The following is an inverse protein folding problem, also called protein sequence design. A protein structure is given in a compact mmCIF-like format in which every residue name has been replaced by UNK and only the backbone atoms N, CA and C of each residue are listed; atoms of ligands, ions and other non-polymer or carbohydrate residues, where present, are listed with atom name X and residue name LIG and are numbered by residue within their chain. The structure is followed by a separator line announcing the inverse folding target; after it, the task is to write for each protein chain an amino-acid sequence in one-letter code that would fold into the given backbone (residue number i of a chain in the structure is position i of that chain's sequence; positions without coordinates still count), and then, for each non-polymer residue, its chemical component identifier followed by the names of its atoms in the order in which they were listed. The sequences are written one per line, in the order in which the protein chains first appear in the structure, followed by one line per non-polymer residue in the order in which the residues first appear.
data_IF_362567635352
#
_entry.id   IF_362567635352
#
_cell.length_a   1.000
_cell.length_b   1.000
_cell.length_c   1.000
_cell.angle_alpha   90.00
_cell.angle_beta   90.00
_cell.angle_gamma   90.00
#
_symmetry.space_group_name_H-M   'P 1'
#
loop_
_entity.id
_entity.type
_entity.pdbx_description
1 polymer ?
#
# COMPACT_ATOMS: atom_id res chain seq x y z
N UNK A 1 6.36 -22.48 -26.52
CA UNK A 1 7.57 -22.73 -26.26
C UNK A 1 7.37 -22.18 -25.08
N UNK A 2 7.64 -22.44 -23.95
CA UNK A 2 7.52 -22.62 -21.91
C UNK A 2 8.27 -21.34 -21.86
N UNK A 3 7.76 -19.82 -21.37
CA UNK A 3 8.65 -18.81 -20.43
C UNK A 3 8.39 -19.37 -19.02
N UNK A 4 9.49 -20.45 -18.86
CA UNK A 4 9.96 -20.79 -17.65
C UNK A 4 9.83 -19.50 -16.78
N UNK A 5 8.91 -20.01 -15.69
CA UNK A 5 8.95 -18.95 -14.13
C UNK A 5 9.91 -18.71 -13.80
N UNK A 6 10.72 -17.46 -13.68
CA UNK A 6 11.23 -16.73 -12.79
C UNK A 6 10.76 -17.02 -11.46
N UNK A 7 11.02 -17.97 -10.72
CA UNK A 7 10.52 -18.34 -9.28
C UNK A 7 11.77 -17.39 -8.56
N UNK A 8 10.98 -16.16 -8.06
CA UNK A 8 11.77 -14.96 -6.81
C UNK A 8 12.56 -15.55 -6.61
N UNK A 9 13.62 -15.93 -6.13
CA UNK A 9 14.59 -16.22 -5.06
C UNK A 9 13.76 -15.38 -3.86
N UNK A 10 13.59 -15.90 -2.55
CA UNK A 10 12.18 -15.31 -2.19
C UNK A 10 13.62 -15.06 -1.04
N UNK A 11 14.53 -14.03 -0.43
CA UNK A 11 15.19 -13.89 0.22
C UNK A 11 15.03 -13.90 1.74
N UNK A 12 15.72 -14.94 1.93
CA UNK A 12 15.65 -15.82 3.47
C UNK A 12 15.08 -14.50 4.60
N UNK A 13 16.56 -14.06 4.62
CA UNK A 13 16.26 -12.57 5.22
C UNK A 13 14.72 -11.85 5.49
N UNK A 14 14.55 -11.18 4.11
CA UNK A 14 12.91 -10.71 3.92
C UNK A 14 11.72 -11.72 5.06
N UNK A 15 11.86 -12.95 4.35
CA UNK A 15 10.78 -13.95 5.19
C UNK A 15 11.02 -13.94 6.82
N UNK A 16 12.43 -14.09 7.38
CA UNK A 16 12.50 -14.06 8.85
C UNK A 16 12.00 -12.60 9.46
N UNK A 17 12.81 -10.98 8.60
CA UNK A 17 12.12 -10.40 9.30
C UNK A 17 10.69 -9.72 9.08
N UNK A 18 9.56 -10.19 7.91
CA UNK A 18 8.66 -10.46 8.02
C UNK A 18 7.88 -11.18 9.10
N UNK A 19 8.24 -11.99 9.84
CA UNK A 19 7.79 -13.02 10.79
C UNK A 19 8.18 -12.36 11.89
N UNK A 20 9.08 -11.76 12.33
CA UNK A 20 9.44 -10.92 13.09
C UNK A 20 8.25 -9.96 13.37
N UNK A 21 8.21 -9.08 12.19
CA UNK A 21 7.03 -7.74 12.53
C UNK A 21 6.02 -8.22 12.59
N UNK A 22 5.75 -9.49 11.61
CA UNK A 22 3.95 -10.23 12.48
C UNK A 22 3.95 -10.28 14.00
N UNK A 23 5.30 -11.06 14.78
CA UNK A 23 4.75 -11.41 16.02
C UNK A 23 4.90 -10.08 16.71
N UNK A 24 5.83 -8.60 16.22
CA UNK A 24 5.72 -7.64 16.63
C UNK A 24 4.04 -7.12 16.88
N UNK A 25 3.30 -7.39 15.78
CA UNK A 25 1.98 -7.21 15.87
C UNK A 25 0.66 -7.54 16.44
N UNK A 26 1.20 -8.88 16.94
CA UNK A 26 0.53 -10.04 17.75
C UNK A 26 0.70 -9.72 18.92
N UNK A 27 1.73 -9.10 19.55
CA UNK A 27 1.66 -8.62 20.71
C UNK A 27 1.39 -7.11 21.25
N UNK A 28 1.78 -6.03 20.00
CA UNK A 28 0.83 -4.77 20.10
C UNK A 28 -0.60 -5.22 20.41
N UNK A 29 -1.24 -6.01 18.89
CA UNK A 29 -2.83 -6.61 19.25
C UNK A 29 -3.14 -6.92 20.77
N UNK A 30 -2.32 -7.73 21.30
CA UNK A 30 -2.85 -8.24 22.63
C UNK A 30 -2.73 -6.88 23.69
N UNK A 31 -1.99 -6.36 23.27
CA UNK A 31 -1.58 -5.13 24.59
C UNK A 31 -3.02 -3.87 24.19
N UNK A 32 -3.08 -3.93 23.27
CA UNK A 32 -4.57 -3.12 23.21
C UNK A 32 -5.98 -3.58 23.40
N UNK A 33 -6.32 -4.73 23.66
CA UNK A 33 -7.13 -5.58 24.36
C UNK A 33 -7.07 -5.53 26.02
N UNK A 34 -5.62 -6.20 26.18
CA UNK A 34 -5.40 -5.82 27.95
C UNK A 34 -5.64 -4.32 28.30
N UNK A 35 -5.59 -3.45 27.26
CA UNK A 35 -5.30 -1.71 27.65
C UNK A 35 -7.17 -1.56 28.16
N UNK A 36 -8.13 -1.88 27.06
CA UNK A 36 -9.34 -1.82 27.27
C UNK A 36 -9.73 -2.95 28.09
N UNK A 37 -9.18 -4.40 28.63
CA UNK A 37 -9.60 -5.02 29.28
C UNK A 37 -9.52 -4.14 30.71
N UNK A 38 -8.65 -3.94 30.98
CA UNK A 38 -7.84 -3.33 32.49
C UNK A 38 -9.01 -2.50 32.76
N UNK A 39 -8.94 -1.34 31.96
CA UNK A 39 -10.02 0.13 31.98
C UNK A 39 -11.61 -0.74 32.56
N UNK A 40 -12.17 -1.95 31.96
CA UNK A 40 -12.91 -2.02 31.91
C UNK A 40 -13.01 -2.99 33.92
N UNK A 41 -12.33 -3.22 33.86
CA UNK A 41 -12.19 -4.24 35.04
C UNK A 41 -11.89 -2.99 36.23
N UNK A 42 -11.06 -1.75 36.02
CA UNK A 42 -11.33 -1.40 37.12
C UNK A 42 -12.34 0.25 37.23
N UNK A 43 -13.03 0.37 36.11
CA UNK A 43 -13.54 1.45 35.98
C UNK A 43 -15.14 0.88 35.06
N UNK A 44 -15.95 -0.22 35.52
CA UNK A 44 -16.89 -0.47 34.83
C UNK A 44 -18.12 0.58 34.75
N UNK A 45 -17.87 1.98 35.10
CA UNK A 45 -18.64 2.82 34.57
C UNK A 45 -17.67 4.08 34.15
N UNK A 46 -17.09 4.10 33.06
CA UNK A 46 -15.99 4.75 32.65
C UNK A 46 -16.21 6.07 32.55
N UNK A 47 -15.49 7.01 33.77
CA UNK A 47 -16.09 8.26 33.46
C UNK A 47 -15.36 9.22 32.03
N UNK A 48 -16.21 9.79 32.14
CA UNK A 48 -16.36 10.60 30.38
C UNK A 48 -15.28 11.44 29.43
N UNK A 49 -14.10 11.44 30.69
CA UNK A 49 -12.60 12.09 30.29
C UNK A 49 -11.60 10.59 29.97
N UNK A 50 -10.96 10.23 31.12
CA UNK A 50 -9.47 9.67 30.99
C UNK A 50 -9.78 8.00 30.37
N UNK A 51 -11.16 7.30 31.20
CA UNK A 51 -11.74 6.05 30.68
C UNK A 51 -12.05 5.79 29.10
N UNK A 52 -12.53 6.75 28.59
CA UNK A 52 -13.13 6.59 27.06
C UNK A 52 -11.70 6.84 26.00
N UNK A 53 -10.74 7.64 26.57
CA UNK A 53 -9.50 7.82 26.03
C UNK A 53 -8.49 6.54 25.62
N UNK A 54 -8.51 5.99 27.31
CA UNK A 54 -7.96 5.02 27.53
C UNK A 54 -8.88 3.90 25.99
N UNK A 55 -9.92 3.65 26.32
CA UNK A 55 -10.71 2.25 25.17
C UNK A 55 -10.31 2.43 23.77
N UNK A 56 -10.69 3.80 23.38
CA UNK A 56 -10.57 4.40 22.15
C UNK A 56 -8.78 4.54 21.48
N UNK A 57 -8.08 4.50 22.62
CA UNK A 57 -6.40 3.68 22.23
C UNK A 57 -6.45 2.51 22.04
N UNK A 58 -6.93 1.80 22.94
CA UNK A 58 -6.86 0.25 22.96
C UNK A 58 -7.62 -0.06 21.30
N UNK A 59 -8.95 0.65 21.19
CA UNK A 59 -8.74 0.13 19.83
C UNK A 59 -8.44 0.45 18.58
N UNK A 60 -7.66 1.70 18.03
CA UNK A 60 -6.62 2.08 18.00
C UNK A 60 -5.51 0.98 17.85
N UNK A 61 -4.71 0.80 18.56
CA UNK A 61 -4.13 -0.39 18.70
C UNK A 61 -4.40 -1.54 18.08
N UNK A 62 -5.50 -1.89 18.41
CA UNK A 62 -5.68 -3.08 17.68
C UNK A 62 -6.21 -3.19 16.58
N UNK A 63 -6.77 -1.98 16.13
CA UNK A 63 -7.03 -1.57 14.24
C UNK A 63 -5.60 -1.56 13.56
N UNK A 64 -4.68 -1.03 14.35
CA UNK A 64 -3.33 -0.67 13.98
C UNK A 64 -2.42 -2.06 13.70
N UNK A 65 -2.61 -3.18 14.66
CA UNK A 65 -2.14 -4.37 14.71
C UNK A 65 -3.13 -5.48 13.58
N UNK A 66 -4.11 -4.98 13.14
CA UNK A 66 -4.59 -5.40 12.09
C UNK A 66 -4.26 -5.31 10.58
N UNK A 67 -4.56 -4.00 10.72
CA UNK A 67 -3.91 -3.27 9.17
C UNK A 67 -2.24 -3.32 8.98
N UNK A 68 -1.49 -3.95 10.09
CA UNK A 68 -0.09 -4.44 10.03
C UNK A 68 0.19 -6.13 9.25
N UNK A 69 -0.67 -6.70 9.47
CA UNK A 69 -0.93 -8.09 9.20
C UNK A 69 -1.15 -8.04 6.96
N UNK A 70 -2.76 -6.72 6.93
CA UNK A 70 -2.67 -6.21 5.59
C UNK A 70 -1.71 -5.82 5.10
N UNK A 71 -1.26 -4.84 5.71
CA UNK A 71 -0.22 -3.89 5.19
C UNK A 71 0.89 -4.87 4.45
N UNK A 72 1.66 -5.75 4.15
CA UNK A 72 1.61 -6.35 3.35
C UNK A 72 1.18 -7.07 1.86
N UNK A 73 0.03 -6.63 1.82
CA UNK A 73 -0.38 -6.98 0.55
C UNK A 73 -0.81 -5.49 -0.39
N UNK A 74 -1.30 -4.68 0.03
CA UNK A 74 -1.09 -3.37 -0.23
C UNK A 74 -0.36 -1.77 0.16
N UNK A 75 0.05 -1.13 -0.77
CA UNK A 75 0.61 0.73 -0.35
C UNK A 75 -0.17 0.94 0.52
N UNK A 76 -0.95 1.11 0.32
CA UNK A 76 -2.03 2.20 1.01
C UNK A 76 -2.91 1.34 2.42
N UNK A 77 -2.68 0.13 2.65
CA UNK A 77 -2.62 -0.74 4.07
C UNK A 77 -1.50 -0.39 4.89
N UNK A 78 -0.41 -0.13 4.62
CA UNK A 78 1.01 0.41 4.82
C UNK A 78 0.84 1.95 5.44
N UNK A 79 0.22 2.34 4.14
CA UNK A 79 -0.34 4.36 5.03
C UNK A 79 -0.96 4.34 5.95
N UNK A 80 -2.52 3.86 6.13
CA UNK A 80 -3.40 3.43 7.30
C UNK A 80 -2.85 2.95 8.26
N UNK A 81 -2.00 1.54 8.27
CA UNK A 81 -1.32 1.32 9.18
C UNK A 81 -0.30 2.25 9.90
N UNK A 82 0.15 2.91 9.25
CA UNK A 82 1.82 3.40 10.33
C UNK A 82 0.79 4.50 10.62
N UNK A 83 -0.19 5.45 9.81
CA UNK A 83 -0.91 6.72 10.73
C UNK A 83 -1.54 6.56 11.80
N UNK A 84 -2.08 5.28 11.95
CA UNK A 84 -3.07 4.56 13.00
C UNK A 84 -2.15 4.56 14.06
N UNK A 85 -1.08 3.44 13.62
CA UNK A 85 -0.28 2.96 14.47
C UNK A 85 0.63 4.50 15.49
N UNK A 86 1.21 5.62 14.53
CA UNK A 86 1.62 6.70 14.82
C UNK A 86 0.47 7.92 15.89
N UNK A 87 -0.28 7.54 15.71
CA UNK A 87 -1.54 8.15 16.50
C UNK A 87 -1.77 7.35 18.15
N UNK A 88 -1.78 6.23 17.74
CA UNK A 88 -1.61 5.79 19.09
C UNK A 88 -0.44 5.60 19.91
N UNK A 89 0.65 5.21 19.33
CA UNK A 89 1.66 6.10 19.84
C UNK A 89 1.85 7.64 20.29
N UNK A 90 1.33 8.44 19.52
CA UNK A 90 1.44 9.62 20.47
C UNK A 90 0.38 9.83 21.40
N UNK A 91 -1.14 9.03 21.39
CA UNK A 91 -1.67 9.37 22.54
C UNK A 91 -1.35 8.20 23.97
N UNK A 92 -0.21 7.07 23.56
CA UNK A 92 -0.04 6.35 24.53
C UNK A 92 1.10 6.83 25.03
N UNK A 93 2.00 8.12 24.13
CA UNK A 93 3.46 9.03 24.51
C UNK A 93 2.43 9.85 25.35
N UNK A 94 1.78 10.52 24.82
CA UNK A 94 0.67 11.72 26.37
C UNK A 94 0.40 11.34 27.22
N UNK A 95 -0.24 9.68 27.25
CA UNK A 95 -1.20 9.47 28.34
C UNK A 95 0.00 8.98 29.56
N UNK A 96 0.96 8.78 28.75
CA UNK A 96 2.81 7.71 29.67
C UNK A 96 2.95 9.52 30.85
N UNK A 97 2.99 10.60 29.87
CA UNK A 97 3.99 11.79 30.13
C UNK A 97 2.49 11.84 31.33
N UNK A 98 1.30 12.30 31.05
CA UNK A 98 0.12 12.53 31.92
C UNK A 98 0.43 11.83 33.18
N UNK A 99 0.42 10.44 33.08
CA UNK A 99 0.74 9.58 34.04
C UNK A 99 2.52 10.38 35.38
N UNK A 100 3.37 10.58 34.49
CA UNK A 100 5.00 10.71 35.21
C UNK A 100 4.18 12.35 35.86
N UNK A 101 3.54 13.38 34.95
CA UNK A 101 3.18 14.32 35.46
C UNK A 101 2.52 14.49 36.54
N UNK A 102 1.12 14.60 36.37
CA UNK A 102 -0.11 14.52 37.01
C UNK A 102 -0.38 13.37 37.77
N UNK A 103 0.47 12.84 38.48
CA UNK A 103 -0.18 11.32 39.24
C UNK A 103 -1.08 12.00 40.51
N UNK A 104 -1.10 12.64 40.80
CA UNK A 104 -1.85 13.33 42.26
C UNK A 104 -3.15 13.41 41.60
N UNK A 105 -3.18 14.25 40.69
CA UNK A 105 -4.57 14.69 39.59
C UNK A 105 -5.16 13.62 39.05
N UNK A 106 -4.61 12.82 38.66
CA UNK A 106 -4.78 11.32 38.39
C UNK A 106 -5.45 10.35 39.08
N UNK A 107 -4.77 10.13 40.11
CA UNK A 107 -5.16 9.27 41.62
C UNK A 107 -6.49 9.47 42.08
N UNK A 108 -6.30 11.04 42.25
CA UNK A 108 -7.70 12.05 42.90
C UNK A 108 -8.97 11.79 41.73
N UNK A 109 -9.09 11.80 40.27
CA UNK A 109 -10.03 11.28 39.62
C UNK A 109 -10.13 10.11 39.52
N UNK A 110 -9.50 8.51 39.71
CA UNK A 110 -9.57 7.40 39.87
C UNK A 110 -9.88 7.13 41.50
N UNK A 111 -9.87 8.14 42.04
CA UNK A 111 -10.51 7.86 43.82
C UNK A 111 -12.08 7.60 43.69
N UNK A 112 -12.26 5.96 43.49
CA UNK A 112 -13.71 5.82 43.80
C UNK A 112 -13.36 5.10 45.47
N UNK A 113 -14.60 5.70 46.21
CA UNK A 113 -15.05 5.56 47.39
C UNK A 113 -14.22 3.60 48.12
N UNK A 114 -14.11 2.76 47.16
CA UNK A 114 -13.99 1.63 47.20
C UNK A 114 -12.42 1.34 47.38
N UNK A 115 -10.98 2.11 47.35
CA UNK A 115 -9.96 1.63 47.35
C UNK A 115 -9.16 2.49 48.15
N UNK A 116 -7.97 1.79 48.91
CA UNK A 116 -7.19 2.42 49.79
C UNK A 116 -6.29 3.50 48.98
N UNK A 117 -6.07 4.54 49.74
CA UNK A 117 -5.20 4.63 48.88
C UNK A 117 -3.46 4.63 48.56
N UNK A 118 -2.94 3.95 49.19
CA UNK A 118 -1.65 3.51 49.26
C UNK A 118 -1.75 2.22 48.23
N UNK A 119 -2.91 1.88 47.79
CA UNK A 119 -3.25 0.42 46.80
C UNK A 119 -3.12 1.53 45.17
N UNK A 120 -3.68 2.61 45.32
CA UNK A 120 -3.73 3.51 44.03
C UNK A 120 -2.36 3.87 43.76
N UNK A 121 -1.58 4.24 44.38
CA UNK A 121 -0.06 4.24 44.41
C UNK A 121 0.76 3.70 43.60
N UNK A 122 0.49 2.05 44.27
CA UNK A 122 1.18 1.03 44.06
C UNK A 122 0.59 0.60 42.82
N UNK A 123 -0.69 0.88 42.13
CA UNK A 123 -0.92 0.27 40.71
C UNK A 123 -1.07 1.87 39.66
N UNK A 124 -1.10 2.50 40.24
CA UNK A 124 -0.82 3.65 39.10
C UNK A 124 1.26 3.86 38.59
N UNK A 125 1.74 3.44 39.79
CA UNK A 125 3.28 2.91 39.23
C UNK A 125 3.57 1.76 38.30
N UNK A 126 2.82 0.42 38.34
CA UNK A 126 2.89 -0.12 37.72
C UNK A 126 1.87 0.24 36.27
N UNK A 127 0.83 0.62 35.88
CA UNK A 127 0.48 1.55 34.94
C UNK A 127 1.26 1.92 33.79
N UNK A 128 1.89 3.10 34.64
CA UNK A 128 2.96 3.80 33.94
C UNK A 128 4.07 3.24 33.49
N UNK A 129 4.20 2.09 34.16
CA UNK A 129 5.72 1.13 33.44
C UNK A 129 5.00 0.29 32.13
N UNK A 130 4.04 -0.08 32.36
CA UNK A 130 3.12 -1.00 31.62
C UNK A 130 2.94 -0.14 30.21
N UNK A 131 2.36 1.14 30.44
CA UNK A 131 2.26 2.19 29.14
C UNK A 131 3.57 2.65 28.58
N UNK A 132 4.48 2.89 28.94
CA UNK A 132 6.20 3.34 28.63
C UNK A 132 6.41 2.24 27.85
N UNK A 133 6.06 0.83 28.48
CA UNK A 133 6.78 -0.22 27.39
C UNK A 133 5.73 -0.71 26.28
N UNK A 134 4.47 -0.07 26.39
CA UNK A 134 3.82 -0.54 24.88
C UNK A 134 4.10 0.77 24.34
N UNK A 135 4.63 2.20 24.52
CA UNK A 135 4.57 3.39 23.67
C UNK A 135 6.25 2.99 23.20
N UNK A 136 6.81 2.19 24.07
CA UNK A 136 8.61 1.64 23.61
C UNK A 136 8.09 1.19 22.55
N UNK A 137 7.04 -0.26 22.25
CA UNK A 137 6.93 -1.28 21.77
C UNK A 137 6.59 -0.92 20.16
N UNK A 138 5.67 0.32 20.28
CA UNK A 138 4.86 0.71 19.29
C UNK A 138 5.72 1.34 18.42
N UNK A 139 6.64 2.55 19.12
CA UNK A 139 7.34 3.23 18.34
C UNK A 139 8.93 1.93 17.68
N UNK A 140 9.37 1.33 18.00
CA UNK A 140 9.74 0.03 17.63
C UNK A 140 8.75 -0.46 16.72
N UNK A 141 7.93 -0.85 16.82
CA UNK A 141 7.42 -1.67 15.22
C UNK A 141 7.27 -0.46 14.41
N UNK A 142 7.13 0.76 14.33
CA UNK A 142 7.27 2.14 13.72
C UNK A 142 8.35 1.33 12.79
N UNK A 143 9.69 1.71 13.34
CA UNK A 143 10.74 1.82 13.08
C UNK A 143 11.21 0.71 12.32
N UNK A 144 10.61 -0.65 12.97
CA UNK A 144 11.08 -1.72 11.60
C UNK A 144 9.78 -1.87 10.77
N UNK A 145 8.69 -1.57 10.37
CA UNK A 145 8.20 -1.27 9.48
C UNK A 145 8.69 -0.41 8.45
N UNK A 146 9.19 0.73 9.36
CA UNK A 146 9.55 2.01 7.96
C UNK A 146 11.19 1.01 7.71
N UNK A 147 11.89 0.27 8.27
CA UNK A 147 13.19 -0.58 7.75
C UNK A 147 12.45 -1.15 6.76
N UNK A 148 11.81 -2.16 6.97
CA UNK A 148 11.40 -2.91 5.85
C UNK A 148 10.88 -2.19 4.83
N UNK A 149 10.33 -1.44 4.64
CA UNK A 149 9.46 -0.51 3.70
C UNK A 149 10.49 -0.08 2.85
N UNK A 150 11.82 1.19 3.43
CA UNK A 150 12.24 1.71 3.01
C UNK A 150 13.94 0.77 2.39
N UNK A 151 14.13 -0.32 2.97
CA UNK A 151 15.38 -1.27 2.33
C UNK A 151 14.93 -2.27 1.89
N UNK A 152 13.79 -2.78 1.70
CA UNK A 152 13.31 -3.65 0.63
C UNK A 152 12.31 -2.93 -0.14
N UNK A 153 12.93 -2.91 -1.51
CA UNK A 153 12.34 -2.16 -2.12
C UNK A 153 10.77 -3.16 -3.32
N UNK A 154 10.10 -2.65 -2.61
CA UNK A 154 8.93 -3.41 -3.15
C UNK A 154 8.58 -3.61 -4.50
N UNK A 155 8.85 -5.43 -4.90
CA UNK A 155 8.95 -5.69 -6.63
C UNK A 155 7.99 -5.21 -7.39
N UNK A 156 6.93 -4.41 -6.83
CA UNK A 156 5.94 -2.95 -7.38
C UNK A 156 6.72 -2.33 -8.72
N UNK A 157 8.16 -1.87 -8.28
CA UNK A 157 8.52 -0.86 -9.38
C UNK A 157 9.06 -2.21 -10.44
N UNK A 158 9.79 -2.97 -10.18
CA UNK A 158 9.93 -4.37 -11.60
C UNK A 158 9.13 -4.75 -12.44
N UNK A 159 7.77 -5.10 -11.44
CA UNK A 159 6.56 -5.40 -12.36
C UNK A 159 5.48 -3.77 -13.15
N UNK A 160 5.76 -2.82 -13.00
CA UNK A 160 5.57 -1.66 -13.47
C UNK A 160 6.38 -1.66 -14.86
N UNK A 161 7.94 -1.31 -14.55
CA UNK A 161 8.66 -1.50 -15.72
C UNK A 161 8.15 -2.75 -16.80
N UNK A 162 8.38 -4.23 -16.28
CA UNK A 162 7.49 -5.05 -17.50
C UNK A 162 6.34 -4.74 -17.91
N UNK A 163 5.05 -4.12 -17.31
CA UNK A 163 4.49 -3.55 -17.52
C UNK A 163 4.11 -2.97 -18.75
N UNK A 164 5.15 -1.83 -18.32
CA UNK A 164 5.03 -0.85 -19.75
C UNK A 164 5.90 -1.30 -20.55
N UNK A 165 6.47 -2.34 -20.25
CA UNK A 165 7.62 -2.61 -21.91
C UNK A 165 6.64 -3.85 -22.55
N UNK A 166 5.90 -4.44 -21.63
CA UNK A 166 4.99 -5.01 -22.25
C UNK A 166 3.93 -4.62 -23.02
N UNK A 167 3.31 -3.46 -22.56
CA UNK A 167 2.19 -2.34 -23.24
C UNK A 167 2.78 -1.88 -24.17
N UNK A 168 4.34 -1.13 -24.29
CA UNK A 168 5.11 -0.76 -25.36
C UNK A 168 5.23 -1.81 -26.64
N UNK A 169 5.22 -3.24 -26.38
CA UNK A 169 5.69 -4.10 -27.31
C UNK A 169 4.42 -4.02 -28.27
N UNK A 170 3.38 -4.14 -27.17
CA UNK A 170 1.93 -4.48 -27.50
C UNK A 170 1.87 -3.38 -28.82
N UNK A 171 1.95 -2.15 -28.15
CA UNK A 171 1.78 -0.98 -29.11
C UNK A 171 2.75 -0.95 -30.26
N UNK A 172 3.85 -1.21 -30.39
CA UNK A 172 4.91 -1.21 -31.41
C UNK A 172 4.40 -2.25 -32.43
N UNK A 173 3.91 -3.40 -31.91
CA UNK A 173 2.86 -4.73 -32.77
C UNK A 173 1.95 -3.64 -33.29
N UNK A 174 1.16 -3.70 -33.05
CA UNK A 174 -0.26 -3.00 -33.52
C UNK A 174 0.24 -1.66 -34.57
N UNK A 175 1.03 -0.82 -33.97
CA UNK A 175 1.72 -0.06 -34.95
C UNK A 175 2.21 -0.54 -36.24
N UNK A 176 2.80 -1.53 -35.88
CA UNK A 176 4.25 -2.38 -37.21
C UNK A 176 2.59 -3.01 -38.36
N UNK A 177 1.49 -3.03 -37.65
CA UNK A 177 0.19 -4.46 -38.35
C UNK A 177 -0.54 -3.24 -38.92
N UNK A 178 -0.55 -1.77 -38.64
CA UNK A 178 -1.58 -0.92 -39.33
C UNK A 178 -0.81 -0.23 -40.00
N UNK A 179 0.44 -0.59 -40.59
CA UNK A 179 1.36 -0.12 -41.05
C UNK A 179 1.64 -0.72 -41.93
N UNK A 180 1.39 -2.31 -42.15
CA UNK A 180 1.72 -3.20 -42.80
C UNK A 180 0.13 -3.02 -43.83
N UNK A 181 -1.03 -2.65 -42.52
CA UNK A 181 -2.06 -2.74 -43.45
C UNK A 181 -2.45 -1.84 -44.36
N UNK A 182 -1.89 -0.29 -44.15
CA UNK A 182 -2.00 0.77 -44.81
C UNK A 182 -1.24 0.59 -46.24
N UNK A 183 0.01 0.14 -46.20
CA UNK A 183 1.09 -0.05 -47.47
C UNK A 183 0.13 -1.52 -48.04
N UNK A 184 -0.45 -2.16 -47.50
CA UNK A 184 -1.71 -3.22 -48.28
C UNK A 184 -2.72 -2.59 -49.15
N UNK A 185 -3.48 -1.49 -48.12
CA UNK A 185 -4.76 -0.77 -48.16
C UNK A 185 -4.02 -0.01 -49.76
N UNK A 186 -2.90 0.95 -49.79
CA UNK A 186 -2.47 1.86 -50.25
C UNK A 186 -1.89 1.11 -52.22
N UNK A 187 -1.28 -0.09 -51.85
CA UNK A 187 -0.92 -0.65 -52.92
C UNK A 187 -2.21 -1.43 -53.80
N UNK A 188 -3.20 -2.16 -52.97
CA UNK A 188 -4.39 -2.35 -53.52
C UNK A 188 -5.24 -1.50 -54.28
N UNK A 189 -5.22 0.23 -53.63
CA UNK A 189 -5.63 1.29 -54.12
C UNK A 189 -4.88 1.67 -55.39
N UNK A 190 -3.81 1.85 -55.41
CA UNK A 190 -3.03 2.05 -56.29
C UNK A 190 -3.37 1.36 -57.61
N UNK A 191 -3.13 -0.23 -57.32
CA UNK A 191 -3.18 -0.97 -58.17
C UNK A 191 -4.95 -0.89 -59.31
N UNK A 192 -5.65 -0.94 -57.95
CA UNK A 192 -6.92 -0.17 -58.57
C UNK A 192 -7.20 0.94 -59.46
N UNK A 193 -6.40 2.33 -59.07
CA UNK A 193 -6.76 3.02 -59.72
C UNK A 193 -5.54 3.03 -61.10
N UNK A 194 -4.45 2.30 -60.87
CA UNK A 194 -3.87 2.52 -62.39
C UNK A 194 -4.35 1.31 -63.30
N UNK A 195 -5.20 0.07 -62.40
CA UNK A 195 -5.49 -0.69 -63.96
C UNK A 195 -7.21 0.68 -64.33
N UNK A 196 -7.76 0.91 -63.65
CA UNK A 196 -8.58 2.33 -64.09
C UNK A 196 -8.69 2.98 -64.59
N UNK A 197 -7.23 3.47 -64.73
CA UNK A 197 -6.31 4.58 -65.73
C UNK A 197 -6.19 3.85 -67.29
N UNK A 198 -5.47 2.56 -67.11
CA UNK A 198 -5.19 1.65 -68.07
C UNK A 198 -6.48 1.91 -68.88
N UNK A 199 -7.73 1.08 -68.23
CA UNK A 199 -8.98 0.65 -68.98
C UNK A 199 -9.99 2.27 -69.64
N UNK A 200 -9.61 3.21 -69.11
CA UNK A 200 -9.92 4.43 -69.48
C UNK A 200 -9.72 5.23 -70.36
N UNK A 201 -7.74 4.87 -70.12
CA UNK A 201 -7.20 6.10 -71.46
C UNK A 201 -6.09 4.98 -72.12
N UNK A 202 -5.58 3.95 -71.90
CA UNK A 202 -5.29 3.06 -72.63
C UNK A 202 -6.06 2.39 -74.01
N UNK A 203 -7.45 2.83 -74.37
CA UNK A 203 -7.70 2.74 -75.44
C UNK A 203 -7.51 3.35 -76.25
N UNK A 204 -6.94 4.27 -75.77
CA UNK A 204 -6.27 5.81 -76.58
C UNK A 204 -5.24 5.60 -77.31
N UNK A 205 -4.58 5.01 -76.23
CA UNK A 205 -2.61 5.16 -76.76
C UNK A 205 -2.42 4.20 -77.92
N UNK A 206 -3.15 3.42 -78.36
CA UNK A 206 -2.82 2.56 -79.08
C UNK A 206 -3.31 2.51 -80.41
N UNK A 207 -4.78 3.34 -80.93
CA UNK A 207 -5.27 3.97 -82.15
C UNK A 207 -4.82 5.07 -82.21
N UNK A 208 -4.49 6.03 -82.34
CA UNK A 208 -4.54 7.35 -81.98
C UNK A 208 -3.18 8.06 -82.82
N UNK A 209 -2.14 7.28 -82.38
CA UNK A 209 -1.01 7.77 -83.17
C UNK A 209 0.04 6.99 -84.18
N UNK A 210 -1.12 5.94 -84.62
CA UNK A 210 -0.72 5.41 -86.43
C UNK A 210 -1.09 6.26 -87.27
N UNK A 211 -2.21 7.16 -87.95
CA UNK A 211 -2.60 7.60 -89.09
C UNK A 211 -2.15 9.35 -88.61
N UNK A 212 -1.27 9.56 -88.83
CA UNK A 212 -0.47 11.05 -88.66
C UNK A 212 0.81 11.51 -89.48
N UNK A 213 1.12 11.00 -90.31
CA UNK A 213 2.21 11.24 -91.52
C UNK A 213 2.27 11.09 -92.52
N UNK A 214 1.52 11.67 -93.57
CA UNK A 214 1.97 11.85 -95.17
C UNK A 214 1.30 12.96 -95.18
N UNK A 215 1.20 14.12 -95.37
CA UNK A 215 1.21 15.82 -96.20
C UNK A 215 2.55 15.95 -96.23
N UNK A 216 2.82 15.87 -97.77
CA UNK A 216 4.56 16.57 -98.38
C UNK A 216 5.02 15.16 -98.88
#
# INVERSE_FOLDING_TARGET
MALTGTKAVKNPIRVVLQRIAQLMYIVIGISGILMIAMILAFQPKPNFAPGWCIIVLGILTVGASVLGFAGFLTTGCFICHSAILSLAAFGCGGFTLALFISKPAIARTINSRQWDDDKIWGFLSKVQWVFLSIFLLEILALVVSTVIHACIPVEIYENLEEQQRQRDAEMHKLKKAVEQQKTKTENTTAASLANKMRSKYGKWTDEDFGEGRSIW
#
